data_IF_025601089291
#
_entry.id   IF_025601089291
#
_cell.length_a   1.000
_cell.length_b   1.000
_cell.length_c   1.000
_cell.angle_alpha   90.00
_cell.angle_beta   90.00
_cell.angle_gamma   90.00
#
_symmetry.space_group_name_H-M   'P 1'
#
loop_
_entity.id
_entity.type
_entity.pdbx_description
1 polymer ?
#
# COMPACT_ATOMS: atom_id res chain seq x y z
N UNK A 1 -47.24 -27.90 9.24
CA UNK A 1 -47.34 -26.33 9.51
C UNK A 1 -47.11 -25.31 8.45
N UNK A 2 -47.96 -24.79 8.28
CA UNK A 2 -48.50 -23.34 7.08
C UNK A 2 -47.73 -22.57 7.52
N UNK A 3 -46.45 -22.33 6.44
CA UNK A 3 -45.58 -20.48 6.83
C UNK A 3 -46.22 -19.82 6.31
N UNK A 4 -45.97 -18.89 7.37
CA UNK A 4 -46.77 -17.23 7.41
C UNK A 4 -46.41 -16.88 6.00
N UNK A 5 -47.45 -16.62 5.08
CA UNK A 5 -47.52 -15.45 3.75
C UNK A 5 -46.71 -14.21 4.10
N UNK A 6 -46.69 -13.90 5.04
CA UNK A 6 -46.42 -12.46 5.53
C UNK A 6 -44.60 -12.43 5.98
N UNK A 7 -44.66 -13.10 6.52
CA UNK A 7 -42.88 -13.67 6.65
C UNK A 7 -42.23 -13.87 5.18
N UNK A 8 -42.60 -14.61 4.62
CA UNK A 8 -42.09 -14.82 2.98
C UNK A 8 -42.15 -13.55 2.58
N UNK A 9 -42.85 -12.62 1.93
CA UNK A 9 -42.81 -11.30 1.43
C UNK A 9 -41.75 -10.17 2.50
N UNK A 10 -42.07 -10.01 3.72
CA UNK A 10 -41.01 -9.48 4.20
C UNK A 10 -39.49 -9.99 3.91
N UNK A 11 -39.20 -10.98 3.98
CA UNK A 11 -37.51 -11.85 3.34
C UNK A 11 -37.42 -11.75 2.01
N UNK A 12 -38.56 -11.60 0.95
CA UNK A 12 -38.12 -10.92 -0.34
C UNK A 12 -37.93 -9.78 -0.23
N UNK A 13 -38.43 -8.66 0.81
CA UNK A 13 -38.06 -7.53 0.16
C UNK A 13 -36.54 -7.04 1.06
N UNK A 14 -36.32 -7.70 2.36
CA UNK A 14 -35.42 -7.69 3.06
C UNK A 14 -33.87 -7.82 1.77
N UNK A 15 -34.13 -9.30 1.03
CA UNK A 15 -33.43 -9.65 0.30
C UNK A 15 -33.05 -8.66 -1.35
N UNK A 16 -34.16 -7.93 -1.18
CA UNK A 16 -34.52 -7.47 -2.43
C UNK A 16 -33.74 -5.77 -2.83
N UNK A 17 -33.39 -5.49 -1.03
CA UNK A 17 -32.96 -4.16 -0.46
C UNK A 17 -31.04 -4.00 -1.15
N UNK A 18 -30.46 -4.77 -1.34
CA UNK A 18 -29.49 -4.61 -1.99
C UNK A 18 -29.50 -4.79 -3.38
N UNK A 19 -29.56 -3.36 -3.77
CA UNK A 19 -29.51 -2.75 -5.22
C UNK A 19 -28.10 -3.59 -5.47
N UNK A 20 -27.97 -4.58 -6.59
CA UNK A 20 -26.98 -4.49 -7.52
C UNK A 20 -26.41 -3.15 -7.92
N UNK A 21 -25.01 -3.44 -7.46
CA UNK A 21 -24.63 -2.76 -8.28
C UNK A 21 -24.73 -2.56 -9.81
N UNK A 22 -24.26 -1.08 -10.26
CA UNK A 22 -25.02 -1.12 -11.51
C UNK A 22 -23.69 -1.49 -12.28
N UNK A 23 -23.78 -2.32 -13.29
CA UNK A 23 -22.64 -2.84 -14.17
C UNK A 23 -21.93 -2.39 -13.98
N UNK A 24 -21.68 -0.73 -14.56
CA UNK A 24 -20.62 0.31 -14.49
C UNK A 24 -19.55 0.09 -13.06
N UNK A 25 -19.91 0.00 -12.54
CA UNK A 25 -19.01 -0.20 -10.74
C UNK A 25 -18.04 -1.19 -10.82
N UNK A 26 -19.31 -2.19 -10.87
CA UNK A 26 -18.41 -4.28 -11.21
C UNK A 26 -17.33 -3.72 -11.98
N UNK A 27 -17.62 -2.93 -13.56
CA UNK A 27 -16.08 -2.73 -14.46
C UNK A 27 -15.68 -2.04 -14.20
N UNK A 28 -15.86 -0.95 -13.44
CA UNK A 28 -14.91 0.25 -12.74
C UNK A 28 -13.97 -0.53 -11.46
N UNK A 29 -14.69 -1.46 -10.90
CA UNK A 29 -13.84 -1.81 -9.52
C UNK A 29 -12.91 -3.19 -10.56
N UNK A 30 -13.31 -4.01 -11.25
CA UNK A 30 -12.31 -4.79 -11.96
C UNK A 30 -11.51 -4.60 -12.96
N UNK A 31 -11.99 -3.30 -13.22
CA UNK A 31 -10.14 -2.28 -14.39
C UNK A 31 -9.31 -1.97 -13.25
N UNK A 32 -9.84 -1.53 -11.78
CA UNK A 32 -8.81 -0.88 -11.11
C UNK A 32 -8.18 -2.17 -10.04
N UNK A 33 -8.58 -3.41 -9.97
CA UNK A 33 -7.89 -4.23 -9.27
C UNK A 33 -6.63 -4.94 -10.29
N UNK A 34 -7.12 -4.77 -11.54
CA UNK A 34 -5.80 -4.83 -12.53
C UNK A 34 -4.97 -3.88 -12.99
N UNK A 35 -5.12 -2.87 -12.71
CA UNK A 35 -4.57 -1.49 -13.02
C UNK A 35 -2.84 -1.57 -12.31
N UNK A 36 -1.52 -1.71 -13.04
CA UNK A 36 -0.60 -1.61 -12.82
C UNK A 36 -0.22 -0.07 -12.33
N UNK A 37 -0.82 0.64 -12.76
CA UNK A 37 -0.46 2.34 -12.61
C UNK A 37 -1.36 2.59 -11.00
N UNK A 38 -2.20 2.34 -10.50
CA UNK A 38 -3.72 2.44 -9.38
C UNK A 38 -2.51 3.57 -8.29
N UNK A 39 -1.31 3.13 -7.99
CA UNK A 39 -0.58 3.52 -6.96
C UNK A 39 -0.31 4.75 -7.22
N UNK A 40 -0.52 5.29 -9.17
CA UNK A 40 0.22 6.77 -9.03
C UNK A 40 -1.35 7.58 -8.81
N UNK A 41 -1.96 7.08 -8.36
CA UNK A 41 -3.12 7.95 -7.77
C UNK A 41 -3.62 7.12 -6.41
N UNK A 42 -2.68 8.06 -5.79
CA UNK A 42 -2.67 7.13 -4.05
C UNK A 42 -4.22 6.87 -3.13
N UNK A 43 -5.12 8.05 -3.37
CA UNK A 43 -6.20 8.41 -2.89
C UNK A 43 -7.53 7.52 -3.50
N UNK A 44 -7.10 7.73 -4.57
CA UNK A 44 -7.96 7.34 -5.72
C UNK A 44 -8.47 5.99 -5.40
N UNK A 45 -9.94 5.10 -5.68
CA UNK A 45 -10.88 4.42 -5.43
C UNK A 45 -12.01 3.74 -6.36
N UNK A 46 -11.75 2.80 -7.09
CA UNK A 46 -12.91 2.46 -8.14
C UNK A 46 -14.32 2.40 -6.82
N UNK A 47 -15.57 2.28 -7.29
CA UNK A 47 -16.79 2.27 -6.43
C UNK A 47 -16.60 1.25 -5.17
N UNK A 48 -17.39 0.58 -4.33
CA UNK A 48 -16.95 -0.04 -3.42
C UNK A 48 -15.86 -0.71 -3.09
N UNK A 49 -14.70 -0.45 -3.08
CA UNK A 49 -13.00 -0.63 -3.04
C UNK A 49 -12.53 0.16 -2.23
N UNK A 50 -11.54 0.13 -1.66
CA UNK A 50 -10.52 1.29 -0.79
C UNK A 50 -9.58 1.46 -1.22
N UNK A 51 -9.18 2.87 -1.34
CA UNK A 51 -8.04 3.25 -1.53
C UNK A 51 -6.88 2.68 -1.41
N UNK A 52 -5.88 2.51 -2.33
CA UNK A 52 -4.74 1.73 -2.10
C UNK A 52 -3.85 2.42 -0.43
N UNK A 53 -3.90 3.38 -0.28
CA UNK A 53 -2.91 3.93 0.98
C UNK A 53 -3.90 3.73 1.96
N UNK A 54 -5.54 3.59 2.00
CA UNK A 54 -5.95 3.09 3.30
C UNK A 54 -6.12 1.89 3.67
N UNK A 55 -5.63 1.08 2.28
CA UNK A 55 -5.85 -0.69 2.56
C UNK A 55 -3.94 -0.90 3.52
N UNK A 56 -3.49 -0.11 2.53
CA UNK A 56 -1.81 -0.12 3.53
C UNK A 56 -1.99 0.47 5.02
N UNK A 57 -2.72 1.62 5.31
CA UNK A 57 -3.11 1.88 6.96
C UNK A 57 -3.73 1.01 7.69
N UNK A 58 -4.58 0.35 7.10
CA UNK A 58 -5.46 -0.48 7.63
C UNK A 58 -5.03 -1.65 8.36
N UNK A 59 -3.57 -2.17 7.29
CA UNK A 59 -3.15 -3.39 7.75
C UNK A 59 -1.70 -3.66 8.84
N UNK A 60 -1.55 -1.98 8.89
CA UNK A 60 -0.76 -1.44 9.56
C UNK A 60 -0.53 -0.79 11.08
N UNK A 61 -1.77 0.28 10.88
CA UNK A 61 -2.13 0.43 12.28
C UNK A 61 -1.11 1.32 12.83
N UNK A 62 -0.47 2.39 12.70
CA UNK A 62 0.66 3.12 12.99
C UNK A 62 2.02 2.69 13.55
N UNK A 63 2.17 0.93 13.36
CA UNK A 63 3.20 0.48 13.27
C UNK A 63 4.16 0.49 12.24
N UNK A 64 3.97 1.10 11.14
CA UNK A 64 4.37 1.19 9.76
C UNK A 64 5.75 1.92 9.98
N UNK A 65 6.62 0.98 9.66
CA UNK A 65 8.36 0.91 9.27
C UNK A 65 8.32 2.83 8.93
N UNK A 66 7.42 3.31 7.88
CA UNK A 66 7.45 4.52 7.32
C UNK A 66 6.97 5.90 8.35
N UNK A 67 6.17 5.32 9.36
CA UNK A 67 5.79 6.24 10.53
C UNK A 67 7.51 6.72 11.46
N UNK A 68 7.93 5.85 11.43
CA UNK A 68 9.16 5.33 12.63
C UNK A 68 10.38 6.23 12.06
N UNK A 69 10.20 6.51 10.94
CA UNK A 69 11.70 6.70 9.98
C UNK A 69 11.99 8.44 10.61
N UNK A 70 13.18 8.29 11.24
CA UNK A 70 13.46 9.79 11.73
C UNK A 70 14.34 10.64 10.61
N UNK A 71 14.79 9.95 9.50
CA UNK A 71 15.79 10.90 9.36
C UNK A 71 16.15 9.28 7.78
N UNK A 72 15.92 10.02 6.46
CA UNK A 72 16.06 10.91 5.85
C UNK A 72 14.50 11.43 5.84
N UNK A 73 13.50 10.89 5.73
CA UNK A 73 11.99 10.69 5.35
C UNK A 73 11.19 12.29 6.20
N UNK A 74 11.85 11.87 7.23
CA UNK A 74 11.04 13.26 8.49
C UNK A 74 10.64 14.82 7.09
N UNK A 75 11.47 15.16 6.41
CA UNK A 75 11.27 16.33 5.87
C UNK A 75 10.24 15.94 4.13
N UNK A 76 10.56 14.65 4.22
CA UNK A 76 9.63 14.22 2.29
C UNK A 76 8.30 14.67 2.43
N UNK A 77 8.35 15.25 1.24
CA UNK A 77 6.59 15.91 0.95
C UNK A 77 5.60 14.70 1.42
N UNK A 78 4.16 15.39 2.19
CA UNK A 78 3.60 13.92 2.68
C UNK A 78 3.10 12.93 1.22
N UNK A 79 2.78 13.53 0.13
CA UNK A 79 2.66 13.22 -1.26
C UNK A 79 3.56 11.73 -1.27
N UNK A 80 4.61 12.01 -1.36
CA UNK A 80 6.16 10.81 -1.25
C UNK A 80 5.38 9.53 -0.17
N UNK A 81 5.12 9.73 1.00
CA UNK A 81 4.88 8.92 1.94
C UNK A 81 3.83 8.01 1.43
N UNK A 82 2.30 8.56 1.15
CA UNK A 82 1.65 8.20 0.58
C UNK A 82 1.73 7.36 -0.73
N UNK A 83 2.48 7.75 -1.58
CA UNK A 83 2.67 6.98 -2.66
C UNK A 83 3.61 5.68 -2.76
N UNK A 84 4.11 6.00 -1.44
CA UNK A 84 5.09 4.88 -0.86
C UNK A 84 4.19 3.58 -0.39
N UNK A 85 3.28 4.17 0.35
CA UNK A 85 2.05 3.01 1.22
C UNK A 85 1.08 2.82 0.06
N UNK A 86 0.96 3.47 -0.99
CA UNK A 86 -0.45 2.65 -2.12
C UNK A 86 1.15 1.90 -3.15
N UNK A 87 2.36 2.11 -3.74
CA UNK A 87 3.00 1.30 -4.47
C UNK A 87 3.56 0.18 -3.37
N UNK A 88 3.33 -0.25 -2.16
CA UNK A 88 3.62 -1.36 -1.49
C UNK A 88 2.08 -1.82 -1.23
N UNK A 89 0.83 -1.20 -1.47
CA UNK A 89 -0.23 -1.88 -0.86
C UNK A 89 -0.71 -2.53 -2.39
N UNK A 90 -0.26 -2.03 -3.60
CA UNK A 90 -0.67 -2.77 -5.43
C UNK A 90 0.67 -3.75 -4.94
N UNK A 91 1.93 -3.88 -4.78
CA UNK A 91 2.67 -4.94 -4.80
C UNK A 91 2.45 -6.13 -3.97
N UNK A 92 1.45 -6.22 -2.71
CA UNK A 92 0.62 -6.95 -2.26
C UNK A 92 -0.27 -7.29 -2.42
N UNK A 93 -1.23 -6.32 -3.42
CA UNK A 93 -2.40 -7.08 -4.21
C UNK A 93 -1.74 -8.06 -5.43
N UNK A 94 -0.90 -7.88 -6.11
CA UNK A 94 -0.33 -7.95 -7.12
C UNK A 94 0.53 -9.74 -6.69
N UNK A 95 0.49 -9.49 -5.34
CA UNK A 95 1.89 -10.51 -4.82
C UNK A 95 2.95 -10.88 -5.23
N UNK A 96 3.51 -9.19 -5.47
CA UNK A 96 5.42 -9.26 -6.10
C UNK A 96 6.04 -9.97 -5.12
N UNK A 97 6.91 -10.95 -5.17
CA UNK A 97 8.05 -11.47 -5.13
C UNK A 97 8.90 -10.24 -4.26
N UNK A 98 9.21 -9.05 -4.70
CA UNK A 98 9.90 -8.04 -4.19
C UNK A 98 8.94 -7.68 -3.15
N UNK A 99 8.11 -7.47 -2.78
CA UNK A 99 7.56 -7.19 -1.62
C UNK A 99 8.40 -7.51 -0.52
N UNK A 100 8.85 -6.78 0.61
CA UNK A 100 9.83 -6.86 1.66
C UNK A 100 8.46 -7.56 2.60
N UNK A 101 8.99 -7.86 3.76
CA UNK A 101 8.65 -9.26 4.50
C UNK A 101 7.54 -8.79 5.55
N UNK A 102 8.04 -7.36 6.01
CA UNK A 102 6.79 -6.85 6.65
C UNK A 102 6.87 -5.23 6.27
N UNK A 103 5.91 -4.33 6.64
CA UNK A 103 6.04 -3.40 6.92
C UNK A 103 5.87 -2.82 8.69
N UNK A 104 5.78 -3.38 9.12
CA UNK A 104 5.37 -3.25 10.61
C UNK A 104 7.24 -3.34 11.58
N UNK A 105 7.19 -2.25 11.87
CA UNK A 105 8.80 -1.51 12.79
C UNK A 105 9.02 -3.33 14.18
N UNK A 106 8.42 -3.99 14.04
CA UNK A 106 8.24 -4.70 15.52
C UNK A 106 8.75 -6.06 15.19
N UNK A 107 7.53 -6.17 13.83
CA UNK A 107 7.96 -7.76 12.96
C UNK A 107 9.45 -7.36 12.12
N UNK A 108 9.91 -6.18 11.90
CA UNK A 108 11.49 -6.14 10.95
C UNK A 108 12.35 -6.73 12.04
N UNK A 109 12.49 -5.93 13.45
CA UNK A 109 12.96 -6.66 14.45
C UNK A 109 13.06 -7.85 14.88
N UNK A 110 12.74 -8.56 14.57
CA UNK A 110 12.09 -10.21 14.74
C UNK A 110 12.65 -11.12 13.64
N UNK A 111 13.26 -10.49 12.55
CA UNK A 111 13.87 -11.34 11.26
C UNK A 111 14.84 -11.86 11.38
N UNK A 112 15.52 -12.70 11.13
CA UNK A 112 16.93 -13.05 10.86
C UNK A 112 17.62 -11.77 10.29
N UNK A 113 18.87 -11.43 10.70
CA UNK A 113 19.94 -10.46 9.81
C UNK A 113 19.79 -10.66 8.29
N UNK A 114 19.98 -11.99 7.75
CA UNK A 114 19.30 -11.87 6.28
C UNK A 114 18.06 -11.53 5.64
N UNK A 115 17.28 -11.91 6.63
CA UNK A 115 15.98 -11.80 6.11
C UNK A 115 15.34 -10.18 6.39
N UNK A 116 15.74 -9.29 7.09
CA UNK A 116 15.74 -8.12 7.55
C UNK A 116 16.90 -7.58 6.47
N UNK A 117 17.57 -7.72 5.89
CA UNK A 117 18.75 -7.05 4.91
C UNK A 117 17.28 -6.81 3.82
N UNK A 118 17.27 -8.06 3.68
CA UNK A 118 16.44 -8.36 2.18
C UNK A 118 15.18 -7.44 2.14
N UNK A 119 14.70 -7.29 3.71
CA UNK A 119 13.22 -6.31 3.56
C UNK A 119 13.51 -5.02 3.65
N UNK A 120 14.76 -4.55 4.12
CA UNK A 120 14.98 -3.06 3.96
C UNK A 120 15.65 -3.17 2.47
N UNK A 121 16.18 -3.93 1.76
CA UNK A 121 16.22 -3.88 -0.06
C UNK A 121 14.87 -3.20 -0.70
N UNK A 122 14.15 -4.32 -0.45
CA UNK A 122 13.04 -4.25 -0.99
C UNK A 122 12.39 -3.04 -0.60
N UNK A 123 12.37 -2.61 0.61
CA UNK A 123 12.09 -1.39 0.80
C UNK A 123 12.49 0.34 0.23
N UNK A 124 14.04 -0.19 0.23
CA UNK A 124 14.84 0.90 -0.59
C UNK A 124 14.37 0.86 -2.00
N UNK A 125 13.99 -0.15 -2.62
CA UNK A 125 13.60 -0.08 -4.28
C UNK A 125 12.54 0.30 -4.39
N UNK A 126 11.73 0.07 -3.54
CA UNK A 126 10.00 0.80 -3.25
C UNK A 126 9.91 2.66 -3.29
N UNK A 127 10.81 2.26 -2.18
CA UNK A 127 10.81 4.72 -2.00
C UNK A 127 12.15 5.33 -3.42
N UNK A 128 12.87 4.25 -4.17
CA UNK A 128 13.22 4.84 -4.85
C UNK A 128 12.91 4.58 -6.34
N UNK A 129 11.95 3.77 -6.63
CA UNK A 129 10.73 3.64 -7.40
C UNK A 129 9.84 4.85 -7.45
N UNK A 130 9.58 5.01 -6.19
CA UNK A 130 8.35 6.46 -6.32
C UNK A 130 8.93 7.48 -6.26
N UNK A 131 10.39 7.73 -5.67
CA UNK A 131 11.03 9.31 -5.76
C UNK A 131 11.15 9.65 -7.32
N UNK A 132 11.64 8.49 -7.84
CA UNK A 132 12.37 8.75 -9.15
C UNK A 132 10.94 8.90 -10.31
N UNK A 133 9.60 8.60 -10.02
CA UNK A 133 8.47 8.65 -10.64
C UNK A 133 7.86 10.22 -10.28
N UNK A 134 8.13 10.75 -8.98
CA UNK A 134 7.79 12.05 -8.56
C UNK A 134 9.15 12.95 -9.12
N UNK A 135 10.32 12.37 -9.16
CA UNK A 135 10.54 13.75 -10.46
C UNK A 135 10.91 13.58 -11.67
N UNK A 136 10.24 12.28 -11.98
CA UNK A 136 9.87 12.41 -13.33
C UNK A 136 8.34 13.27 -13.45
N UNK A 137 7.81 13.64 -12.58
CA UNK A 137 6.72 14.74 -12.64
C UNK A 137 6.98 16.19 -12.29
N UNK A 138 8.52 16.51 -12.49
CA UNK A 138 9.02 17.15 -11.99
C UNK A 138 8.83 18.09 -10.65
N UNK A 139 8.33 17.26 -9.54
CA UNK A 139 8.16 17.25 -8.35
C UNK A 139 9.82 17.20 -7.18
N UNK A 140 9.97 17.47 -5.71
CA UNK A 140 10.94 17.08 -5.36
C UNK A 140 10.28 16.92 -3.95
N UNK A 141 10.60 15.29 -3.88
CA UNK A 141 10.12 14.18 -2.91
C UNK A 141 10.56 14.46 -1.73
N UNK A 142 11.88 15.25 -1.56
CA UNK A 142 12.15 15.39 -0.49
C UNK A 142 13.31 17.09 -0.84
N UNK A 143 13.26 17.69 0.23
CA UNK A 143 13.94 19.27 -0.26
C UNK A 143 15.69 18.57 -0.29
N UNK A 144 16.35 19.58 -1.34
CA UNK A 144 17.34 19.16 -1.94
C UNK A 144 18.21 17.99 -1.83
N UNK A 145 17.63 16.75 -2.34
CA UNK A 145 17.92 15.62 -3.41
C UNK A 145 17.43 15.68 -4.43
N UNK A 146 18.12 15.29 -5.50
CA UNK A 146 17.86 14.85 -6.95
C UNK A 146 17.92 13.63 -7.43
N UNK A 147 17.91 12.76 -6.85
CA UNK A 147 18.12 11.15 -6.80
C UNK A 147 18.08 10.84 -4.81
N UNK A 148 17.62 9.07 -5.10
CA UNK A 148 17.29 8.82 -4.07
C UNK A 148 18.58 8.23 -3.28
N UNK A 149 18.84 8.52 -1.90
CA UNK A 149 19.98 7.81 -1.10
C UNK A 149 19.14 6.92 0.05
N UNK A 150 19.65 5.56 -0.53
CA UNK A 150 19.16 4.56 0.18
C UNK A 150 19.28 4.56 1.97
N UNK A 151 18.35 4.30 2.33
CA UNK A 151 17.93 4.30 4.04
C UNK A 151 19.14 3.55 4.69
N UNK A 152 19.95 2.98 3.66
CA UNK A 152 20.59 1.59 4.51
C UNK A 152 21.86 2.02 4.18
N UNK A 153 22.56 2.42 5.29
CA UNK A 153 24.18 2.96 5.38
C UNK A 153 25.13 1.74 4.79
N UNK A 154 25.81 1.70 3.74
CA UNK A 154 27.02 1.30 3.26
C UNK A 154 27.32 0.48 4.21
N UNK A 155 27.58 0.95 5.48
CA UNK A 155 28.02 -0.10 6.33
C UNK A 155 26.78 -0.96 7.41
N UNK A 156 25.68 -0.43 7.56
CA UNK A 156 24.80 -1.40 8.06
C UNK A 156 24.66 -2.78 6.91
N UNK A 157 25.01 -2.38 5.78
CA UNK A 157 25.24 -3.57 5.12
C UNK A 157 25.91 -4.22 4.89
N UNK A 158 27.12 -3.79 5.43
CA UNK A 158 28.48 -4.90 5.75
C UNK A 158 28.32 -5.56 7.24
N UNK A 159 27.50 -5.03 8.00
CA UNK A 159 27.48 -6.30 9.35
C UNK A 159 26.57 -7.01 8.90
N UNK A 160 25.14 -6.52 7.48
CA UNK A 160 23.94 -7.41 7.67
C UNK A 160 24.72 -9.00 6.59
N UNK A 161 25.79 -8.81 6.04
CA UNK A 161 26.02 -9.74 5.24
C UNK A 161 27.37 -10.98 5.83
N UNK A 162 27.78 -10.32 7.02
CA UNK A 162 28.71 -11.11 8.24
C UNK A 162 27.60 -12.08 9.20
#
# INVERSE_FOLDING_TARGET
MMSNPVEQWQLKEVMSERASAPETDIEAALNWEIDPEAWKEPHAAAPHMTSLVQNFEELYEGKSLLDGLKTPLSEADPEFLDLVKAYWAQMQRDHSPLLPLTADAHELHRLSAKDMAVSLDRMNEIMRTVFDWMISQGKTPIPGWSQWTSIVSPQAEQHLKS
#
